data_IF_123003772999
#
_entry.id   IF_123003772999
#
_cell.length_a   1.000
_cell.length_b   1.000
_cell.length_c   1.000
_cell.angle_alpha   90.00
_cell.angle_beta   90.00
_cell.angle_gamma   90.00
#
_symmetry.space_group_name_H-M   'P 1'
#
loop_
_entity.id
_entity.type
_entity.pdbx_description
1 polymer ?
#
# COMPACT_ATOMS: atom_id res chain seq x y z
N UNK A 1 19.71 -19.52 33.74
CA UNK A 1 20.49 -19.14 32.34
C UNK A 1 19.27 -18.59 31.56
N UNK A 2 19.18 -16.99 31.71
CA UNK A 2 18.18 -16.15 31.08
C UNK A 2 18.49 -16.39 29.35
N UNK A 3 17.63 -16.93 28.36
CA UNK A 3 17.60 -16.93 27.04
C UNK A 3 17.25 -14.87 26.59
N UNK A 4 18.99 -14.44 26.66
CA UNK A 4 19.10 -13.44 25.64
C UNK A 4 18.26 -14.17 24.26
N UNK A 5 17.33 -13.49 23.84
CA UNK A 5 16.51 -14.14 22.25
C UNK A 5 17.41 -12.22 21.32
N UNK A 6 18.39 -12.81 20.94
CA UNK A 6 19.50 -11.62 20.21
C UNK A 6 18.46 -11.06 19.14
N UNK A 7 17.87 -10.00 19.55
CA UNK A 7 17.30 -9.13 18.16
C UNK A 7 18.07 -9.22 17.58
N UNK A 8 18.00 -10.01 16.72
CA UNK A 8 18.93 -9.85 15.27
C UNK A 8 18.16 -8.73 14.29
N UNK A 9 18.55 -7.47 14.45
CA UNK A 9 18.00 -6.51 13.71
C UNK A 9 19.10 -6.64 12.55
N UNK A 10 18.23 -7.36 10.88
CA UNK A 10 18.83 -7.87 10.09
C UNK A 10 18.88 -6.29 9.40
N UNK A 11 20.49 -6.09 9.16
CA UNK A 11 20.65 -4.83 8.43
C UNK A 11 20.18 -4.08 7.16
N UNK A 12 19.52 -5.04 6.41
CA UNK A 12 18.70 -5.06 5.32
C UNK A 12 17.37 -4.37 5.80
N UNK A 13 16.61 -4.46 6.67
CA UNK A 13 15.73 -3.98 6.92
C UNK A 13 15.69 -2.73 6.88
N UNK A 14 16.54 -2.02 7.74
CA UNK A 14 16.78 -0.35 7.49
C UNK A 14 17.26 0.29 6.70
N UNK A 15 17.69 -0.10 5.72
CA UNK A 15 18.10 0.12 4.47
C UNK A 15 16.66 0.41 3.57
N UNK A 16 16.26 -0.54 3.71
CA UNK A 16 15.14 -0.56 2.57
C UNK A 16 13.73 0.19 3.05
N UNK A 17 13.60 0.64 4.60
CA UNK A 17 12.88 1.44 5.10
C UNK A 17 13.54 2.71 5.29
N UNK A 18 14.29 3.06 5.22
CA UNK A 18 15.23 4.16 4.69
C UNK A 18 14.41 4.93 3.36
N UNK A 19 14.94 4.19 2.26
CA UNK A 19 14.37 4.36 0.70
C UNK A 19 12.80 4.63 0.71
N UNK A 20 12.04 3.77 1.43
CA UNK A 20 10.72 4.23 1.23
C UNK A 20 10.32 5.37 1.93
N UNK A 21 10.89 5.67 3.68
CA UNK A 21 10.76 7.42 4.30
C UNK A 21 11.20 8.48 3.09
N UNK A 22 12.46 8.32 2.37
CA UNK A 22 12.53 9.04 1.24
C UNK A 22 11.87 8.84 -0.20
N UNK A 23 10.80 8.02 -0.38
CA UNK A 23 9.82 7.86 -1.27
C UNK A 23 8.74 8.86 -0.71
N UNK A 24 8.47 8.51 0.76
CA UNK A 24 7.16 9.32 1.15
C UNK A 24 7.17 10.55 1.07
N UNK A 25 8.57 10.88 1.75
CA UNK A 25 9.78 12.53 1.86
C UNK A 25 9.15 12.80 0.29
N UNK A 26 9.83 12.40 -0.48
CA UNK A 26 9.71 12.77 -2.32
C UNK A 26 8.14 13.83 -2.90
N UNK A 27 7.71 12.52 -2.30
CA UNK A 27 5.66 13.01 -2.13
C UNK A 27 5.45 13.64 -1.59
N UNK A 28 5.83 13.86 -0.49
CA UNK A 28 4.84 15.16 0.65
C UNK A 28 5.01 16.16 0.00
N UNK A 29 6.86 16.01 0.53
CA UNK A 29 8.18 17.70 0.24
C UNK A 29 8.18 17.86 -1.65
N UNK A 30 7.38 16.98 -2.43
CA UNK A 30 7.53 17.44 -3.83
C UNK A 30 7.66 19.16 -4.31
N UNK A 31 6.44 19.68 -3.56
CA UNK A 31 6.44 21.43 -4.05
C UNK A 31 7.42 21.94 -3.07
N UNK A 32 8.05 21.69 -2.56
CA UNK A 32 9.40 22.33 -1.47
C UNK A 32 10.52 21.98 -2.23
N UNK A 33 10.90 21.41 -3.27
CA UNK A 33 11.77 21.12 -4.50
C UNK A 33 11.26 21.58 -5.60
N UNK A 34 10.08 21.49 -5.95
CA UNK A 34 9.70 22.00 -7.45
C UNK A 34 8.17 22.95 -7.95
N UNK A 35 8.84 23.36 -8.65
CA UNK A 35 7.58 24.54 -8.88
C UNK A 35 6.17 24.21 -9.34
N UNK A 36 5.25 25.20 -9.01
CA UNK A 36 3.66 24.53 -9.55
C UNK A 36 3.65 24.24 -10.73
N UNK A 37 4.75 24.67 -11.94
CA UNK A 37 4.21 24.47 -12.81
C UNK A 37 4.82 23.49 -13.09
N UNK A 38 5.44 22.19 -12.22
CA UNK A 38 6.00 20.84 -12.53
C UNK A 38 4.41 19.82 -11.47
N UNK A 39 3.66 20.74 -11.11
CA UNK A 39 2.40 20.02 -10.24
C UNK A 39 2.01 18.60 -11.17
N UNK A 40 1.78 18.89 -12.56
CA UNK A 40 1.43 18.03 -13.77
C UNK A 40 2.34 17.08 -13.84
N UNK A 41 3.58 16.87 -13.51
CA UNK A 41 4.35 16.00 -13.42
C UNK A 41 4.55 15.07 -12.49
N UNK A 42 4.42 15.44 -11.02
CA UNK A 42 4.22 15.00 -9.79
C UNK A 42 4.00 13.55 -9.78
N UNK A 43 2.76 13.29 -10.35
CA UNK A 43 2.05 11.98 -10.18
C UNK A 43 3.02 11.20 -10.97
N UNK A 44 3.59 11.15 -11.73
CA UNK A 44 4.80 10.39 -13.00
C UNK A 44 6.18 10.48 -11.96
N UNK A 45 6.91 11.40 -11.74
CA UNK A 45 7.93 11.25 -11.10
C UNK A 45 7.70 10.67 -9.49
N UNK A 46 6.42 10.43 -9.52
CA UNK A 46 6.66 10.02 -7.91
C UNK A 46 6.49 8.16 -7.83
N UNK A 47 5.07 7.95 -9.40
CA UNK A 47 5.65 6.31 -10.02
C UNK A 47 6.86 6.22 -10.26
N UNK A 48 7.90 7.06 -11.11
CA UNK A 48 9.07 6.56 -11.36
C UNK A 48 9.96 6.76 -10.06
N UNK A 49 9.73 7.06 -9.40
CA UNK A 49 10.34 6.62 -8.16
C UNK A 49 10.40 5.78 -6.71
N UNK A 50 8.59 5.23 -7.63
CA UNK A 50 7.96 4.31 -6.60
C UNK A 50 8.64 2.70 -7.61
N UNK A 51 8.83 3.07 -8.77
CA UNK A 51 9.19 1.65 -9.88
C UNK A 51 10.58 1.23 -9.24
N UNK A 52 11.66 2.42 -9.27
CA UNK A 52 13.01 2.55 -9.09
C UNK A 52 13.27 1.68 -7.43
N UNK A 53 12.61 2.36 -6.52
CA UNK A 53 12.39 1.26 -5.21
C UNK A 53 12.19 -0.22 -4.90
N UNK A 54 10.32 -0.67 -5.83
CA UNK A 54 10.40 -1.68 -6.40
C UNK A 54 11.25 -2.43 -6.58
N UNK A 55 11.86 -2.38 -7.48
CA UNK A 55 13.00 -2.66 -8.21
C UNK A 55 14.52 -3.36 -7.80
N UNK A 56 14.64 -2.26 -6.93
CA UNK A 56 15.70 -2.55 -6.00
C UNK A 56 15.30 -3.35 -4.34
N UNK A 57 13.95 -3.62 -3.93
CA UNK A 57 13.67 -4.03 -3.11
C UNK A 57 13.05 -5.64 -3.83
N UNK A 58 12.92 -5.88 -5.05
CA UNK A 58 12.81 -7.01 -6.08
C UNK A 58 14.00 -8.21 -5.92
N UNK A 59 15.39 -7.31 -6.74
CA UNK A 59 16.49 -7.49 -6.87
C UNK A 59 17.13 -8.24 -5.36
N UNK A 60 16.37 -7.75 -3.91
CA UNK A 60 16.91 -8.58 -2.54
C UNK A 60 16.23 -9.12 -2.71
N UNK A 61 14.93 -9.63 -3.22
CA UNK A 61 13.94 -10.47 -2.54
C UNK A 61 14.42 -12.32 -2.21
N UNK A 62 15.52 -12.46 -3.09
CA UNK A 62 16.02 -14.03 -2.64
C UNK A 62 17.13 -13.89 -1.78
N UNK A 63 17.16 -12.64 -1.14
CA UNK A 63 17.84 -13.10 0.18
C UNK A 63 17.29 -12.06 1.53
N UNK A 64 15.78 -12.19 1.02
CA UNK A 64 15.24 -11.46 2.41
C UNK A 64 14.68 -12.92 3.31
N UNK A 65 15.03 -13.42 4.21
CA UNK A 65 14.96 -14.71 5.38
C UNK A 65 13.23 -14.39 5.59
N UNK A 66 13.27 -12.78 5.67
CA UNK A 66 11.46 -12.87 6.46
C UNK A 66 10.73 -12.26 5.25
N UNK A 67 9.80 -13.47 4.79
CA UNK A 67 8.78 -13.43 3.62
C UNK A 67 7.68 -12.13 3.89
N UNK A 68 7.44 -11.99 4.53
CA UNK A 68 6.63 -10.93 5.30
C UNK A 68 6.29 -9.76 5.48
N UNK A 69 7.77 -9.93 5.76
CA UNK A 69 8.51 -8.20 6.13
C UNK A 69 8.35 -7.80 4.26
N UNK A 70 9.44 -8.51 3.76
CA UNK A 70 9.33 -8.10 1.97
C UNK A 70 8.00 -7.75 1.62
N UNK A 71 7.01 -8.60 1.33
CA UNK A 71 5.85 -7.99 1.34
C UNK A 71 5.28 -7.41 1.66
N UNK A 72 5.28 -6.95 3.15
CA UNK A 72 5.06 -5.35 3.90
C UNK A 72 5.56 -4.48 2.76
N UNK A 73 6.93 -4.55 3.04
CA UNK A 73 7.62 -3.66 2.22
C UNK A 73 7.42 -3.16 0.74
N UNK A 74 7.26 -4.06 -0.20
CA UNK A 74 6.38 -4.17 -1.30
C UNK A 74 4.86 -3.65 -1.67
N UNK A 75 4.27 -3.86 -0.80
CA UNK A 75 3.09 -3.67 -0.09
C UNK A 75 3.00 -1.75 -0.05
N UNK A 76 4.01 -1.32 0.61
CA UNK A 76 4.28 0.08 1.66
C UNK A 76 4.54 1.01 0.02
N UNK A 77 5.73 0.07 -0.90
CA UNK A 77 5.99 1.07 -1.55
C UNK A 77 4.89 1.04 -2.52
N UNK A 78 3.88 0.16 -3.19
CA UNK A 78 3.23 0.10 -4.37
C UNK A 78 2.30 0.97 -3.98
N UNK A 79 1.65 1.69 -2.64
CA UNK A 79 0.96 2.28 -1.68
C UNK A 79 0.98 4.06 -1.84
N UNK A 80 2.28 4.02 -1.99
CA UNK A 80 2.61 5.26 -2.36
C UNK A 80 2.05 6.56 -3.40
N UNK A 81 1.51 5.77 -4.64
CA UNK A 81 0.33 6.63 -5.35
C UNK A 81 -0.98 6.42 -4.37
N UNK A 82 -1.68 7.27 -5.10
CA UNK A 82 -3.04 7.37 -4.73
C UNK A 82 -3.80 6.53 -5.59
N UNK A 83 -3.47 5.73 -6.47
CA UNK A 83 -4.22 4.86 -6.91
C UNK A 83 -4.26 3.58 -6.72
N UNK A 84 -5.14 2.67 -6.91
CA UNK A 84 -5.83 1.21 -5.94
C UNK A 84 -4.64 0.40 -6.84
N UNK A 85 -3.75 -0.37 -6.08
CA UNK A 85 -3.10 -1.06 -7.08
C UNK A 85 -3.45 -2.70 -6.16
N UNK A 86 -4.30 -3.36 -7.12
CA UNK A 86 -4.61 -4.91 -6.85
C UNK A 86 -3.22 -5.71 -6.53
N UNK A 87 -1.95 -5.10 -6.81
CA UNK A 87 -0.95 -6.11 -6.25
C UNK A 87 -0.69 -5.84 -5.04
N UNK A 88 -0.60 -4.20 -4.55
CA UNK A 88 -0.12 -4.03 -3.52
C UNK A 88 -1.55 -4.78 -1.96
N UNK A 89 -2.63 -4.98 -2.65
CA UNK A 89 -3.97 -5.52 -1.76
C UNK A 89 -3.40 -6.76 -1.25
N UNK A 90 -2.97 -7.27 -2.62
CA UNK A 90 -2.71 -8.96 -2.65
C UNK A 90 -1.13 -9.07 -1.85
N UNK A 91 -0.03 -8.38 -1.59
CA UNK A 91 0.95 -8.65 -0.50
C UNK A 91 0.44 -8.35 0.77
N UNK A 92 0.02 -7.34 1.14
CA UNK A 92 -0.37 -6.77 2.35
C UNK A 92 -1.95 -8.68 3.02
N UNK A 93 -2.95 -8.49 2.19
CA UNK A 93 -3.12 -9.29 2.18
C UNK A 93 -2.62 -10.81 3.10
N UNK A 94 -1.42 -10.92 1.77
CA UNK A 94 -0.51 -12.21 2.14
C UNK A 94 0.44 -11.78 3.96
N UNK A 95 0.86 -10.42 3.62
CA UNK A 95 1.34 -10.11 4.60
C UNK A 95 0.68 -10.48 6.17
N UNK A 96 -0.29 -10.19 6.20
CA UNK A 96 -1.39 -10.38 6.76
C UNK A 96 -1.56 -11.89 8.01
N UNK A 97 -1.55 -12.43 6.82
CA UNK A 97 -1.70 -14.06 6.55
C UNK A 97 -0.66 -15.07 7.48
N UNK A 98 0.37 -13.91 7.34
CA UNK A 98 1.57 -14.61 7.58
C UNK A 98 1.94 -14.33 8.91
N UNK A 99 1.74 -12.80 8.91
CA UNK A 99 2.44 -12.57 10.58
C UNK A 99 1.28 -11.34 10.89
N UNK A 100 -0.12 -11.97 11.36
CA UNK A 100 -1.05 -11.26 12.27
C UNK A 100 -0.85 -9.98 13.22
N UNK A 101 0.52 -10.03 13.83
CA UNK A 101 1.18 -9.27 14.23
C UNK A 101 1.28 -7.53 14.06
N UNK A 102 2.08 -7.80 12.71
CA UNK A 102 2.18 -6.23 11.98
C UNK A 102 0.74 -5.66 12.10
N UNK A 103 0.06 -4.82 12.70
CA UNK A 103 -0.53 -3.81 12.55
C UNK A 103 0.03 -2.65 11.58
N UNK A 104 0.54 -2.49 11.03
CA UNK A 104 0.84 -1.78 10.05
C UNK A 104 0.57 -2.34 8.85
N UNK A 105 0.68 -4.02 7.90
CA UNK A 105 0.14 -4.21 7.11
C UNK A 105 -1.70 -4.31 7.56
N UNK A 106 -1.82 -3.95 8.23
CA UNK A 106 -3.43 -4.02 8.62
C UNK A 106 -3.60 -2.81 8.47
N UNK A 107 -2.82 -1.89 9.30
CA UNK A 107 -3.73 -0.36 8.62
C UNK A 107 -3.43 0.08 7.00
N UNK A 108 -2.04 -0.29 6.12
CA UNK A 108 -2.14 -0.17 4.69
C UNK A 108 -2.75 -0.88 4.23
N UNK A 109 -3.69 -2.31 4.37
CA UNK A 109 -4.71 -2.88 3.49
C UNK A 109 -5.84 -2.14 3.92
N UNK A 110 -6.32 -1.51 5.18
CA UNK A 110 -7.57 -0.86 5.08
C UNK A 110 -7.52 0.61 4.32
N UNK A 111 -6.27 1.41 3.80
CA UNK A 111 -6.32 2.23 3.53
C UNK A 111 -6.74 2.34 1.71
N UNK A 112 -5.94 1.28 1.30
CA UNK A 112 -5.98 0.33 -0.01
C UNK A 112 -7.41 0.20 -0.16
N UNK A 113 -8.08 -0.35 0.67
CA UNK A 113 -9.93 -0.76 0.69
C UNK A 113 -10.92 0.33 0.70
N UNK A 114 -9.85 1.17 1.22
CA UNK A 114 -11.02 2.61 1.45
C UNK A 114 -11.02 3.46 0.40
N UNK A 115 -10.05 3.49 -1.00
CA UNK A 115 -9.96 3.73 -1.98
C UNK A 115 -11.00 3.49 -2.46
N UNK A 116 -10.97 1.70 -2.48
CA UNK A 116 -11.94 0.88 -3.74
C UNK A 116 -13.81 1.12 -2.90
N UNK A 117 -13.74 1.52 -2.16
CA UNK A 117 -14.86 1.58 -1.49
C UNK A 117 -15.50 3.18 -1.84
N UNK A 118 -14.57 4.30 -2.09
CA UNK A 118 -14.93 5.11 -2.67
C UNK A 118 -15.27 5.59 -3.82
N UNK A 119 -13.70 4.58 -4.71
CA UNK A 119 -14.80 4.48 -5.93
C UNK A 119 -15.91 3.68 -6.87
N UNK A 120 -16.25 2.95 -6.00
CA UNK A 120 -17.91 2.44 -6.09
C UNK A 120 -18.62 3.04 -6.16
N UNK A 121 -18.44 4.02 -4.88
CA UNK A 121 -19.69 5.45 -4.43
C UNK A 121 -19.95 6.06 -5.30
N UNK A 122 -18.49 6.60 -6.43
CA UNK A 122 -18.26 7.65 -7.52
C UNK A 122 -18.83 7.12 -8.70
N UNK A 123 -19.05 5.86 -8.55
CA UNK A 123 -19.36 5.05 -10.39
C UNK A 123 -21.10 5.28 -10.14
N UNK A 124 -21.58 4.99 -8.74
CA UNK A 124 -23.03 5.20 -8.49
C UNK A 124 -23.63 6.82 -8.84
N UNK A 125 -23.03 7.70 -8.35
CA UNK A 125 -22.87 8.73 -8.69
C UNK A 125 -22.82 9.78 -9.78
N UNK A 126 -22.04 9.01 -10.83
CA UNK A 126 -22.06 9.32 -12.27
C UNK A 126 -22.96 8.67 -13.30
N UNK A 127 -23.70 7.67 -12.66
CA UNK A 127 -25.34 7.11 -13.63
C UNK A 127 -26.29 7.31 -12.79
N UNK A 128 -26.47 9.06 -12.83
CA UNK A 128 -27.76 9.24 -11.90
C UNK A 128 -28.57 10.28 -12.72
N UNK A 129 -28.73 9.71 -14.27
CA UNK A 129 -29.94 10.58 -15.06
C UNK A 129 -30.79 8.88 -15.80
N UNK A 130 -32.14 9.03 -16.02
CA UNK A 130 -32.46 8.05 -16.52
C UNK A 130 -32.63 6.69 -15.56
N UNK A 131 -33.58 6.47 -14.68
CA UNK A 131 -34.11 5.49 -14.21
C UNK A 131 -35.13 4.84 -13.26
N UNK A 132 -36.42 5.65 -12.54
CA UNK A 132 -37.29 5.54 -11.82
C UNK A 132 -37.37 3.59 -11.45
N UNK A 133 -37.25 3.41 -10.55
CA UNK A 133 -38.33 2.66 -10.08
C UNK A 133 -37.66 1.68 -8.48
N UNK A 134 -38.57 1.85 -7.53
CA UNK A 134 -38.34 1.72 -6.15
C UNK A 134 -38.62 0.45 -5.59
N UNK A 135 -37.30 -0.31 -5.35
CA UNK A 135 -37.66 -1.78 -4.21
C UNK A 135 -36.12 -2.56 -4.43
N UNK A 136 -35.69 -2.29 -3.49
CA UNK A 136 -33.71 -3.42 -3.18
C UNK A 136 -33.36 -2.77 -2.18
N UNK A 137 -33.23 -3.56 -1.24
CA UNK A 137 -32.67 -3.05 -0.17
C UNK A 137 -30.91 -3.64 -0.30
N UNK A 138 -30.16 -2.97 0.09
CA UNK A 138 -28.62 -2.95 0.26
C UNK A 138 -28.61 -4.29 1.12
N UNK A 139 -28.32 -5.98 0.55
CA UNK A 139 -27.84 -6.61 1.52
C UNK A 139 -26.03 -6.21 1.73
N UNK A 140 -26.03 -6.69 3.06
CA UNK A 140 -24.44 -6.89 3.65
C UNK A 140 -23.41 -6.16 3.16
N UNK A 141 -23.22 -5.21 3.95
CA UNK A 141 -21.86 -5.71 5.07
C UNK A 141 -21.21 -6.75 5.00
N UNK A 142 -19.98 -6.85 5.14
CA UNK A 142 -18.39 -7.61 5.87
C UNK A 142 -18.04 -8.27 4.67
N UNK A 143 -17.12 -7.20 3.80
CA UNK A 143 -16.21 -8.07 3.18
C UNK A 143 -14.41 -8.37 3.66
N UNK A 144 -15.17 -9.23 5.15
CA UNK A 144 -13.95 -9.75 5.92
C UNK A 144 -13.89 -11.29 6.05
N UNK A 145 -14.82 -11.96 5.86
CA UNK A 145 -15.07 -13.36 5.89
C UNK A 145 -14.03 -14.10 4.72
N UNK A 146 -13.31 -13.67 3.85
CA UNK A 146 -12.10 -13.92 3.03
C UNK A 146 -10.87 -13.68 3.68
N UNK A 147 -10.13 -13.09 3.77
CA UNK A 147 -9.42 -13.04 4.88
C UNK A 147 -8.38 -13.62 5.54
N UNK A 148 -9.23 -14.79 6.43
CA UNK A 148 -8.20 -16.04 7.27
C UNK A 148 -8.70 -17.08 6.45
#
# INVERSE_FOLDING_TARGET
KMAEKEDSGDPGKDKNDLQLIELYHFRDSYFETHSLEEAGRKQSDVTQEMERTLKKLEEKEESCKHKAEFLLQKGRCLNVTPDFSAVAEECLSRTVKLEPSLVEAWNLLGDNLFVVSQRGRARQTGAGECGRSPAGRPTGCGRWDFLV
#
